data_IF_819057948416
#
_entry.id   IF_819057948416
#
_cell.length_a   1.000
_cell.length_b   1.000
_cell.length_c   1.000
_cell.angle_alpha   90.00
_cell.angle_beta   90.00
_cell.angle_gamma   90.00
#
_symmetry.space_group_name_H-M   'P 1'
#
loop_
_entity.id
_entity.type
_entity.pdbx_description
1 polymer ?
#
# COMPACT_ATOMS: atom_id res chain seq x y z
N UNK A 1 -17.06 7.27 -33.30
CA UNK A 1 -17.62 6.11 -34.13
C UNK A 1 -16.73 5.34 -34.90
N UNK A 2 -16.34 4.64 -34.58
CA UNK A 2 -14.91 3.78 -35.84
C UNK A 2 -15.73 3.56 -36.70
N UNK A 3 -14.42 3.44 -37.82
CA UNK A 3 -15.28 2.91 -38.87
C UNK A 3 -14.09 1.57 -39.29
N UNK A 4 -14.99 0.61 -39.40
CA UNK A 4 -14.42 -0.89 -39.60
C UNK A 4 -14.28 -0.90 -41.52
N UNK A 5 -13.54 -1.28 -41.45
CA UNK A 5 -13.27 -1.92 -43.09
C UNK A 5 -13.85 -3.35 -43.35
N UNK A 6 -14.72 -3.31 -43.91
CA UNK A 6 -15.37 -4.56 -45.02
C UNK A 6 -14.58 -4.70 -46.27
N UNK A 7 -14.97 -6.11 -47.01
CA UNK A 7 -14.84 -6.33 -48.06
C UNK A 7 -14.68 -5.17 -49.19
N UNK A 8 -13.87 -5.51 -49.82
CA UNK A 8 -13.72 -5.03 -51.56
C UNK A 8 -15.32 -4.49 -52.10
N UNK A 9 -15.77 -3.93 -52.48
CA UNK A 9 -16.75 -4.17 -53.40
C UNK A 9 -16.72 -5.46 -54.68
N UNK A 10 -16.03 -5.56 -55.19
CA UNK A 10 -15.64 -6.83 -55.71
C UNK A 10 -15.94 -8.22 -55.48
N UNK A 11 -15.67 -8.05 -53.91
CA UNK A 11 -15.67 -9.25 -53.31
C UNK A 11 -16.56 -10.18 -53.51
N UNK A 12 -16.70 -11.39 -53.61
CA UNK A 12 -18.23 -12.26 -53.82
C UNK A 12 -19.47 -11.98 -52.62
N UNK A 13 -20.73 -12.13 -53.02
CA UNK A 13 -21.85 -11.62 -52.51
C UNK A 13 -21.35 -12.66 -51.10
N UNK A 14 -20.95 -13.62 -50.44
CA UNK A 14 -20.85 -14.85 -49.80
C UNK A 14 -20.00 -14.10 -48.78
N UNK A 15 -19.05 -13.42 -49.26
CA UNK A 15 -17.82 -12.01 -48.27
C UNK A 15 -18.73 -11.02 -47.70
N UNK A 16 -19.60 -10.41 -48.04
CA UNK A 16 -20.23 -9.37 -47.90
C UNK A 16 -21.22 -9.58 -46.91
N UNK A 17 -21.42 -11.07 -47.31
CA UNK A 17 -23.14 -11.39 -46.04
C UNK A 17 -22.13 -12.23 -44.83
N UNK A 18 -21.04 -12.56 -45.02
CA UNK A 18 -20.29 -13.18 -43.63
C UNK A 18 -19.85 -11.86 -43.15
N UNK A 19 -19.63 -10.66 -43.58
CA UNK A 19 -19.13 -9.36 -42.95
C UNK A 19 -20.37 -8.84 -41.95
N UNK A 20 -21.71 -8.72 -42.77
CA UNK A 20 -22.57 -8.21 -42.15
C UNK A 20 -23.12 -9.24 -40.74
N UNK A 21 -23.01 -10.55 -40.92
CA UNK A 21 -23.16 -11.54 -39.93
C UNK A 21 -22.18 -11.17 -38.83
N UNK A 22 -20.86 -11.46 -38.83
CA UNK A 22 -20.49 -11.12 -38.17
C UNK A 22 -20.16 -9.62 -37.12
N UNK A 23 -20.87 -8.92 -37.51
CA UNK A 23 -21.13 -7.65 -37.09
C UNK A 23 -22.19 -6.74 -36.93
N UNK A 24 -23.58 -8.18 -37.13
CA UNK A 24 -24.43 -7.81 -36.52
C UNK A 24 -25.56 -6.39 -37.31
N UNK A 25 -24.83 -6.45 -38.24
CA UNK A 25 -25.21 -5.55 -39.33
C UNK A 25 -26.07 -5.25 -40.65
N UNK A 26 -26.85 -4.68 -40.89
CA UNK A 26 -27.70 -4.35 -42.70
C UNK A 26 -27.08 -3.94 -43.79
N UNK A 27 -27.11 -4.39 -45.01
CA UNK A 27 -26.77 -3.87 -45.87
C UNK A 27 -26.99 -2.04 -46.34
N UNK A 28 -27.51 -2.21 -44.98
CA UNK A 28 -28.18 -0.41 -45.43
C UNK A 28 -27.05 0.41 -44.82
N UNK A 29 -26.50 0.04 -43.42
CA UNK A 29 -25.64 0.20 -43.33
C UNK A 29 -24.03 0.48 -43.40
N UNK A 30 -24.09 -0.35 -44.80
CA UNK A 30 -22.72 0.38 -45.19
C UNK A 30 -22.25 1.46 -45.93
N UNK A 31 -21.15 1.97 -46.04
CA UNK A 31 -21.03 3.07 -47.23
C UNK A 31 -19.44 2.58 -47.62
N UNK A 32 -19.53 2.99 -48.87
CA UNK A 32 -18.39 2.69 -49.92
C UNK A 32 -17.53 4.02 -49.30
N UNK A 33 -15.73 3.38 -49.38
CA UNK A 33 -14.82 4.55 -49.37
C UNK A 33 -14.14 4.07 -49.63
N UNK A 34 -13.13 4.86 -50.83
CA UNK A 34 -11.89 4.81 -51.72
C UNK A 34 -10.71 4.74 -51.07
N UNK A 35 -9.67 3.86 -50.83
CA UNK A 35 -8.55 3.55 -50.19
C UNK A 35 -7.64 3.55 -51.51
N UNK A 36 -6.11 3.91 -50.95
CA UNK A 36 -5.26 3.27 -51.90
C UNK A 36 -5.35 2.10 -52.53
N UNK A 37 -5.72 0.86 -52.31
CA UNK A 37 -5.76 -0.27 -52.19
C UNK A 37 -7.43 -0.91 -53.20
N UNK A 38 -8.26 0.51 -53.04
CA UNK A 38 -9.23 0.13 -54.10
C UNK A 38 -10.66 0.56 -53.14
N UNK A 39 -11.96 0.28 -53.82
CA UNK A 39 -13.01 0.86 -53.00
C UNK A 39 -14.07 -0.39 -51.94
N UNK A 40 -13.92 -0.01 -50.54
CA UNK A 40 -14.33 -1.28 -49.84
C UNK A 40 -15.50 -0.80 -49.37
N UNK A 41 -16.25 -1.69 -48.45
CA UNK A 41 -17.97 -1.38 -47.80
C UNK A 41 -16.77 -1.22 -46.34
N UNK A 42 -17.48 0.11 -45.72
CA UNK A 42 -17.34 0.01 -44.46
C UNK A 42 -18.66 0.50 -43.32
N UNK A 43 -18.45 0.47 -42.35
CA UNK A 43 -19.78 0.86 -41.79
C UNK A 43 -19.47 1.21 -40.56
N UNK A 44 -19.62 2.42 -40.16
CA UNK A 44 -19.40 3.16 -38.69
C UNK A 44 -20.10 2.05 -37.56
N UNK A 45 -19.07 1.72 -36.93
CA UNK A 45 -19.53 1.27 -35.33
C UNK A 45 -20.12 2.32 -34.30
N UNK A 46 -21.61 1.88 -34.23
CA UNK A 46 -21.86 2.93 -33.07
C UNK A 46 -20.91 2.81 -31.90
N UNK A 47 -20.88 3.80 -31.04
CA UNK A 47 -19.75 3.95 -29.49
C UNK A 47 -21.44 4.02 -28.83
N UNK A 48 -21.41 2.79 -28.39
CA UNK A 48 -22.15 2.58 -27.03
C UNK A 48 -21.91 3.59 -26.04
N UNK A 49 -22.33 5.05 -26.08
CA UNK A 49 -22.08 5.81 -24.66
C UNK A 49 -22.38 4.75 -23.34
N UNK A 50 -21.50 4.61 -22.80
CA UNK A 50 -21.41 3.90 -21.57
C UNK A 50 -21.00 5.21 -20.67
N UNK A 51 -21.67 4.85 -19.45
CA UNK A 51 -21.76 5.95 -18.36
C UNK A 51 -20.67 5.21 -17.70
N UNK A 52 -19.60 6.34 -17.18
CA UNK A 52 -18.35 5.56 -16.83
C UNK A 52 -18.62 5.39 -15.36
N UNK A 53 -19.95 6.14 -14.68
CA UNK A 53 -19.99 5.57 -13.30
C UNK A 53 -20.74 4.13 -13.32
N UNK A 54 -21.48 4.16 -14.42
CA UNK A 54 -22.06 2.51 -14.57
C UNK A 54 -21.09 1.65 -14.35
N UNK A 55 -20.02 1.84 -15.51
CA UNK A 55 -18.85 1.07 -15.33
C UNK A 55 -18.02 0.61 -14.03
N UNK A 56 -17.61 2.24 -13.49
CA UNK A 56 -16.97 1.39 -12.12
C UNK A 56 -17.95 1.17 -11.57
N UNK A 57 -19.26 1.25 -11.14
CA UNK A 57 -19.88 0.87 -9.73
C UNK A 57 -20.26 -0.82 -10.23
N UNK A 58 -20.00 -1.32 -11.77
CA UNK A 58 -20.38 -2.72 -12.10
C UNK A 58 -18.91 -3.06 -11.84
N UNK A 59 -17.50 -3.14 -12.58
CA UNK A 59 -16.32 -3.29 -12.07
C UNK A 59 -15.39 -3.14 -11.00
N UNK A 60 -15.94 -2.48 -10.07
CA UNK A 60 -14.55 -1.90 -9.20
C UNK A 60 -15.25 -3.35 -8.22
N UNK A 61 -16.62 -4.18 -8.10
CA UNK A 61 -16.55 -4.93 -6.77
C UNK A 61 -15.77 -6.23 -7.89
N UNK A 62 -15.74 -6.39 -8.91
CA UNK A 62 -14.85 -7.20 -9.74
C UNK A 62 -13.29 -7.75 -9.56
N UNK A 63 -12.72 -5.98 -9.44
CA UNK A 63 -11.56 -6.09 -9.67
C UNK A 63 -10.95 -6.06 -7.94
N UNK A 64 -11.74 -5.79 -7.01
CA UNK A 64 -11.63 -5.90 -5.59
C UNK A 64 -11.63 -7.48 -5.64
N UNK A 65 -12.10 -8.15 -5.94
CA UNK A 65 -12.34 -9.87 -5.78
C UNK A 65 -11.19 -10.71 -6.53
N UNK A 66 -10.68 -9.77 -7.59
CA UNK A 66 -9.72 -10.40 -8.29
C UNK A 66 -8.05 -10.11 -7.26
N UNK A 67 -7.73 -8.99 -6.23
CA UNK A 67 -6.72 -8.89 -5.87
C UNK A 67 -6.20 -10.04 -5.07
N UNK A 68 -4.93 -10.71 -5.18
CA UNK A 68 -4.21 -11.51 -4.34
C UNK A 68 -3.22 -11.01 -3.29
N UNK A 69 -3.41 -11.69 -2.50
CA UNK A 69 -2.80 -11.10 -0.97
C UNK A 69 -1.65 -12.37 -0.53
N UNK A 70 -0.91 -12.04 -0.25
CA UNK A 70 0.28 -12.96 -0.04
C UNK A 70 0.03 -14.15 1.10
N UNK A 71 0.00 -12.86 2.22
CA UNK A 71 -0.92 -13.66 3.78
C UNK A 71 -2.26 -12.59 3.67
N UNK A 72 -3.71 -12.99 3.99
CA UNK A 72 -4.91 -12.73 4.35
C UNK A 72 -5.57 -13.53 5.64
N UNK A 73 -6.19 -12.97 6.01
CA UNK A 73 -7.34 -13.53 7.26
C UNK A 73 -8.77 -13.34 6.68
N UNK A 74 -9.35 -13.95 7.28
CA UNK A 74 -10.82 -13.54 7.91
C UNK A 74 -11.31 -13.55 8.96
N UNK A 75 -12.33 -12.51 8.72
CA UNK A 75 -12.57 -12.09 10.10
C UNK A 75 -14.03 -12.27 10.84
N UNK A 76 -14.65 -12.29 12.10
CA UNK A 76 -15.93 -12.16 11.96
C UNK A 76 -16.65 -13.42 11.23
N UNK A 77 -17.93 -13.21 10.94
CA UNK A 77 -18.94 -14.34 10.41
C UNK A 77 -18.84 -13.78 8.73
N UNK A 78 -17.96 -13.13 8.11
CA UNK A 78 -17.88 -12.55 6.99
C UNK A 78 -16.88 -13.98 6.16
N UNK A 79 -17.22 -14.01 4.59
CA UNK A 79 -15.96 -14.66 4.20
C UNK A 79 -15.24 -14.12 3.05
N UNK A 80 -15.03 -12.83 3.53
CA UNK A 80 -14.08 -12.02 2.78
C UNK A 80 -12.97 -12.21 3.28
N UNK A 81 -11.89 -12.38 2.62
CA UNK A 81 -10.58 -12.59 2.45
C UNK A 81 -9.30 -11.52 1.89
N UNK A 82 -9.28 -10.93 2.99
CA UNK A 82 -8.24 -9.30 2.93
C UNK A 82 -7.03 -9.59 3.93
N UNK A 83 -6.20 -8.63 3.45
CA UNK A 83 -4.90 -8.33 4.09
C UNK A 83 -4.84 -7.96 5.13
N UNK A 84 -5.93 -7.25 5.83
CA UNK A 84 -6.23 -7.00 7.14
C UNK A 84 -8.14 -6.77 6.88
N UNK A 85 -8.95 -6.61 8.76
CA UNK A 85 -9.91 -6.55 8.26
C UNK A 85 -10.55 -5.10 7.71
N UNK A 86 -11.49 -5.21 6.54
CA UNK A 86 -11.90 -4.22 5.72
C UNK A 86 -12.88 -3.74 6.19
N UNK A 87 -13.02 -2.62 6.78
CA UNK A 87 -14.53 -2.29 7.29
C UNK A 87 -15.42 -1.03 6.56
N UNK A 88 -14.91 -0.41 5.66
CA UNK A 88 -15.19 0.43 5.17
C UNK A 88 -14.72 0.76 3.16
N UNK A 89 -15.71 1.46 3.00
CA UNK A 89 -15.05 1.56 1.11
C UNK A 89 -15.26 3.20 0.50
N UNK A 90 -14.75 4.02 0.62
CA UNK A 90 -14.81 5.20 0.54
C UNK A 90 -14.49 4.99 -1.16
N UNK A 91 -15.62 5.93 -2.32
CA UNK A 91 -15.53 5.53 -3.42
C UNK A 91 -16.38 6.82 -4.04
N UNK A 92 -15.76 7.88 -5.29
CA UNK A 92 -16.18 9.03 -4.89
C UNK A 92 -15.62 9.43 -7.19
N UNK A 93 -16.50 9.51 -7.68
CA UNK A 93 -16.11 9.97 -9.14
C UNK A 93 -16.79 11.05 -9.73
N UNK A 94 -16.00 12.24 -10.22
CA UNK A 94 -16.83 13.66 -10.26
C UNK A 94 -17.77 14.27 -9.59
N UNK A 95 -17.39 14.02 -8.44
CA UNK A 95 -18.62 14.85 -6.83
C UNK A 95 -19.36 13.64 -6.76
N UNK A 96 -19.68 12.57 -7.47
CA UNK A 96 -20.71 12.05 -6.72
C UNK A 96 -20.12 10.41 -6.46
N UNK A 97 -21.12 10.12 -5.27
CA UNK A 97 -20.50 8.74 -4.81
C UNK A 97 -20.50 7.99 -5.60
N UNK A 98 -20.20 6.56 -5.86
CA UNK A 98 -20.18 5.72 -6.41
C UNK A 98 -20.71 4.23 -5.61
N UNK A 99 -21.94 4.09 -6.03
CA UNK A 99 -23.09 3.05 -5.05
C UNK A 99 -23.08 1.31 -5.62
N UNK A 100 -21.68 0.83 -5.04
CA UNK A 100 -21.78 -0.81 -5.35
C UNK A 100 -21.77 -1.26 -3.59
N UNK A 101 -21.90 -2.87 -4.13
CA UNK A 101 -21.69 -3.51 -2.90
C UNK A 101 -20.74 -4.79 -2.98
N UNK A 102 -19.47 -4.68 -1.96
CA UNK A 102 -18.59 -5.74 -2.07
C UNK A 102 -18.60 -6.76 -0.50
N UNK A 103 -18.73 -7.90 -1.31
CA UNK A 103 -19.03 -8.81 0.17
C UNK A 103 -20.64 -8.13 0.93
N UNK A 104 -19.97 -7.52 2.72
CA UNK A 104 -20.68 -7.26 3.15
C UNK A 104 -21.16 -5.65 3.27
N UNK A 105 -19.72 -5.02 2.65
CA UNK A 105 -19.54 -3.64 2.57
C UNK A 105 -20.48 -3.02 1.28
N UNK A 106 -20.38 -1.71 2.26
CA UNK A 106 -21.31 -0.83 0.69
C UNK A 106 -20.16 0.22 0.90
N UNK A 107 -19.95 0.74 -0.59
CA UNK A 107 -19.32 1.71 -0.58
C UNK A 107 -19.86 2.78 -0.26
N UNK A 108 -19.33 4.31 -0.05
CA UNK A 108 -19.91 5.38 0.48
C UNK A 108 -18.51 6.49 0.24
N UNK A 109 -19.36 7.68 0.40
CA UNK A 109 -18.47 9.25 -0.01
C UNK A 109 -17.96 9.19 1.51
N UNK A 110 -17.78 8.80 2.52
CA UNK A 110 -17.87 8.78 3.78
C UNK A 110 -16.32 8.51 3.89
N UNK A 111 -15.64 8.46 4.87
CA UNK A 111 -14.67 7.85 5.96
C UNK A 111 -14.24 8.64 7.48
N UNK A 112 -12.93 8.41 8.18
CA UNK A 112 -12.72 8.98 9.70
C UNK A 112 -11.38 8.82 9.58
N UNK A 113 -10.58 9.69 10.19
CA UNK A 113 -9.53 9.51 10.33
C UNK A 113 -9.02 8.43 11.98
N UNK A 114 -10.15 8.43 12.38
CA UNK A 114 -10.16 7.50 14.11
C UNK A 114 -10.66 6.05 13.71
N UNK A 115 -9.85 5.52 14.40
CA UNK A 115 -11.01 3.77 13.96
C UNK A 115 -11.79 3.39 15.48
N UNK A 116 -11.51 4.48 16.45
CA UNK A 116 -12.33 4.40 17.94
C UNK A 116 -13.49 4.96 17.72
N UNK A 117 -13.53 5.97 16.73
CA UNK A 117 -15.04 7.54 16.49
C UNK A 117 -15.09 6.96 15.51
N UNK A 118 -16.00 6.26 14.66
CA UNK A 118 -17.27 6.33 13.61
C UNK A 118 -18.12 7.60 13.69
N UNK A 119 -18.35 8.35 14.93
CA UNK A 119 -19.31 9.32 15.30
C UNK A 119 -18.95 10.46 14.39
N UNK A 120 -17.38 10.69 14.11
CA UNK A 120 -16.24 11.56 13.15
C UNK A 120 -16.53 11.71 11.96
N UNK A 121 -17.57 10.66 11.59
CA UNK A 121 -17.14 10.39 9.81
C UNK A 121 -17.77 11.83 8.88
N UNK A 122 -16.41 11.99 8.02
CA UNK A 122 -16.94 13.13 6.96
C UNK A 122 -17.58 12.31 5.51
N UNK A 123 -18.08 13.67 4.85
CA UNK A 123 -17.63 13.11 3.54
C UNK A 123 -17.39 13.97 2.42
N UNK A 124 -16.58 13.32 1.61
CA UNK A 124 -15.90 13.94 0.29
C UNK A 124 -16.28 13.56 -0.85
N UNK A 125 -16.60 15.41 -1.64
CA UNK A 125 -17.13 14.95 -3.32
C UNK A 125 -16.08 14.36 -3.39
N UNK A 126 -14.49 15.65 -3.51
CA UNK A 126 -13.70 15.46 -4.23
C UNK A 126 -12.37 15.06 -3.42
N UNK A 127 -11.33 14.78 -4.71
CA UNK A 127 -9.89 14.27 -3.89
C UNK A 127 -9.34 15.29 -3.33
N UNK A 128 -9.13 16.59 -3.43
CA UNK A 128 -9.00 18.08 -3.02
C UNK A 128 -9.26 17.79 -1.52
N UNK A 129 -10.61 18.23 -0.90
CA UNK A 129 -11.28 17.66 0.10
C UNK A 129 -10.51 16.76 0.94
N UNK A 130 -10.41 15.52 0.63
CA UNK A 130 -10.26 14.51 1.11
C UNK A 130 -8.48 14.65 1.63
N UNK A 131 -7.68 14.96 0.30
CA UNK A 131 -6.17 15.34 0.87
C UNK A 131 -6.08 16.17 1.82
N UNK A 132 -6.60 17.35 1.36
CA UNK A 132 -6.56 18.46 2.64
C UNK A 132 -6.60 17.59 4.20
N UNK A 133 -8.42 17.27 3.99
CA UNK A 133 -8.52 17.01 5.35
C UNK A 133 -7.37 15.78 5.95
N UNK A 134 -6.62 15.01 5.37
CA UNK A 134 -5.67 13.98 6.18
C UNK A 134 -4.77 14.81 6.19
N UNK A 135 -4.04 15.60 5.28
CA UNK A 135 -3.17 16.34 5.81
C UNK A 135 -3.14 17.24 6.92
N UNK A 136 -4.35 17.71 7.11
CA UNK A 136 -4.36 18.56 8.20
C UNK A 136 -4.58 17.78 9.48
N UNK A 137 -4.88 16.15 9.51
CA UNK A 137 -5.17 15.59 10.39
C UNK A 137 -3.21 14.74 10.58
N UNK A 138 -2.50 15.23 9.73
CA UNK A 138 -1.28 14.89 10.08
C UNK A 138 -0.75 13.54 9.73
N UNK A 139 -1.92 12.47 8.58
CA UNK A 139 -2.00 11.91 7.54
C UNK A 139 -1.36 12.30 6.35
N UNK A 140 -0.28 11.45 5.96
CA UNK A 140 0.39 11.76 4.25
C UNK A 140 -0.11 10.47 3.40
N UNK A 141 -1.14 10.98 2.55
CA UNK A 141 -1.34 10.19 1.83
C UNK A 141 -0.64 9.59 1.00
N UNK A 142 0.33 10.05 -0.11
CA UNK A 142 1.05 9.96 -1.23
C UNK A 142 2.54 9.09 -0.10
N UNK A 143 2.59 8.44 -0.52
CA UNK A 143 3.70 7.34 -0.38
C UNK A 143 5.25 8.03 -0.80
N UNK A 144 5.24 8.80 -1.47
CA UNK A 144 6.29 9.14 -1.85
C UNK A 144 6.83 10.35 -0.97
N UNK A 145 5.88 11.30 -0.87
CA UNK A 145 5.81 12.31 0.22
C UNK A 145 6.42 12.09 1.85
N UNK A 146 5.60 11.23 2.31
CA UNK A 146 5.47 10.36 3.48
C UNK A 146 7.08 9.80 3.73
N UNK A 147 7.51 8.77 2.75
CA UNK A 147 8.86 8.34 2.65
C UNK A 147 9.54 9.63 3.20
N UNK A 148 9.77 10.66 2.31
CA UNK A 148 10.76 11.78 2.39
C UNK A 148 10.47 13.17 3.55
N UNK A 149 9.26 12.84 4.06
CA UNK A 149 9.16 13.53 5.35
C UNK A 149 9.63 12.76 6.29
N UNK A 150 9.29 11.21 6.47
CA UNK A 150 10.23 10.59 7.25
C UNK A 150 11.98 10.54 7.69
N UNK A 151 12.21 10.30 5.82
CA UNK A 151 14.07 10.67 6.12
C UNK A 151 14.46 11.99 6.47
N UNK A 152 13.44 13.26 6.12
CA UNK A 152 14.12 14.16 7.02
C UNK A 152 13.53 15.08 8.59
N UNK A 153 12.73 13.80 9.14
CA UNK A 153 12.97 14.12 10.31
C UNK A 153 13.77 13.00 11.05
N UNK A 154 14.14 12.15 10.36
CA UNK A 154 15.39 10.92 11.23
C UNK A 154 16.19 12.19 10.89
N UNK A 155 16.86 12.10 9.54
CA UNK A 155 18.48 13.26 9.49
C UNK A 155 18.48 14.62 10.65
N UNK A 156 16.90 15.20 11.00
CA UNK A 156 16.92 16.18 11.64
C UNK A 156 17.09 15.75 13.41
N UNK A 157 16.78 14.26 13.46
CA UNK A 157 16.77 14.03 14.49
C UNK A 157 18.17 13.35 15.06
N UNK A 158 18.54 12.88 14.07
CA UNK A 158 20.24 12.43 14.26
C UNK A 158 21.24 13.22 14.56
N UNK A 159 20.85 14.74 13.75
CA UNK A 159 21.78 16.02 13.78
C UNK A 159 21.82 16.65 15.43
N UNK A 160 20.75 16.41 15.41
CA UNK A 160 20.13 17.17 16.93
C UNK A 160 20.55 16.13 18.36
N UNK A 161 20.36 14.60 17.98
CA UNK A 161 21.32 14.05 19.32
C UNK A 161 23.03 13.93 19.21
N UNK A 162 23.28 14.44 18.09
CA UNK A 162 24.73 13.85 17.38
C UNK A 162 24.71 12.18 17.03
N UNK A 163 24.02 11.74 16.71
CA UNK A 163 23.88 9.90 16.44
C UNK A 163 24.27 10.27 14.77
N UNK A 164 24.31 8.65 14.23
CA UNK A 164 24.22 8.43 12.91
C UNK A 164 23.40 7.18 12.67
N UNK A 165 21.96 7.87 11.83
CA UNK A 165 21.23 6.24 11.19
C UNK A 165 21.80 5.97 9.78
N UNK A 166 22.12 4.71 9.74
CA UNK A 166 22.76 4.16 9.22
C UNK A 166 21.46 3.88 7.58
N UNK A 167 21.81 4.15 6.36
CA UNK A 167 20.40 4.48 5.43
C UNK A 167 20.59 3.13 5.18
N UNK A 168 19.12 2.31 4.94
CA UNK A 168 18.30 1.08 4.76
C UNK A 168 17.16 1.29 4.01
N UNK A 169 17.25 1.47 3.17
CA UNK A 169 16.13 1.51 1.86
C UNK A 169 14.76 -0.03 2.10
N UNK A 170 15.22 -0.49 2.40
CA UNK A 170 13.90 -1.86 2.58
C UNK A 170 13.46 -1.44 3.55
N UNK A 171 14.21 -1.24 4.81
CA UNK A 171 13.07 -1.04 6.22
C UNK A 171 12.71 -0.12 5.96
N UNK A 172 13.27 1.09 5.45
CA UNK A 172 12.19 2.65 5.21
C UNK A 172 10.96 2.62 4.12
N UNK A 173 11.29 1.69 3.28
CA UNK A 173 10.25 1.35 2.39
C UNK A 173 9.39 0.75 3.25
N UNK A 174 9.80 -0.44 4.22
CA UNK A 174 8.50 -1.06 4.88
C UNK A 174 7.85 -0.01 5.77
N UNK A 175 8.47 0.28 6.52
CA UNK A 175 8.08 1.59 7.90
C UNK A 175 6.98 2.36 6.86
N UNK A 176 7.26 2.98 5.63
CA UNK A 176 6.68 3.94 5.09
C UNK A 176 5.39 3.33 4.63
N UNK A 177 5.48 2.23 4.38
CA UNK A 177 4.19 1.46 3.91
C UNK A 177 2.89 1.09 5.51
N UNK A 178 3.81 1.05 6.43
CA UNK A 178 2.99 0.66 7.62
C UNK A 178 2.27 1.45 8.47
N UNK A 179 2.97 2.90 8.01
CA UNK A 179 2.61 3.94 9.18
C UNK A 179 1.95 5.18 7.78
N UNK A 180 0.56 6.00 8.31
CA UNK A 180 -0.06 6.78 7.29
C UNK A 180 0.10 8.33 8.37
N UNK A 181 0.85 8.12 9.51
CA UNK A 181 1.22 9.43 10.74
C UNK A 181 2.44 9.40 10.79
N UNK A 182 3.27 9.47 9.94
CA UNK A 182 4.74 9.15 11.04
C UNK A 182 4.88 10.26 12.03
N UNK A 183 5.81 9.62 12.73
CA UNK A 183 5.81 9.74 14.49
C UNK A 183 7.18 9.63 15.02
N UNK A 184 8.25 9.85 14.36
CA UNK A 184 10.18 9.27 14.97
C UNK A 184 10.25 9.71 16.84
N UNK A 185 10.11 8.97 16.74
CA UNK A 185 10.44 8.67 18.26
C UNK A 185 11.70 8.23 18.80
N UNK A 186 12.92 8.68 19.52
CA UNK A 186 13.62 8.67 20.23
C UNK A 186 13.63 7.76 21.01
N UNK A 187 13.95 6.22 21.25
CA UNK A 187 13.74 5.30 22.11
C UNK A 187 15.31 5.02 22.96
N UNK A 188 15.36 4.17 24.22
CA UNK A 188 16.53 4.01 24.52
C UNK A 188 16.31 2.47 25.56
N UNK A 189 17.65 1.65 25.15
CA UNK A 189 17.79 0.53 26.25
C UNK A 189 18.73 -0.04 26.69
N UNK A 190 19.15 -0.21 28.28
CA UNK A 190 20.11 -0.66 28.71
C UNK A 190 21.47 -0.56 28.31
N UNK A 191 22.17 -0.01 28.68
CA UNK A 191 23.79 -0.02 28.16
C UNK A 191 24.17 -1.58 28.17
N UNK A 192 24.02 -2.08 29.00
CA UNK A 192 24.16 -3.97 29.52
C UNK A 192 24.47 -4.16 28.05
N UNK A 193 23.15 -3.82 27.46
CA UNK A 193 23.25 -5.12 26.41
C UNK A 193 24.40 -4.44 25.26
N UNK A 194 24.82 -3.68 24.87
CA UNK A 194 26.10 -3.44 24.03
C UNK A 194 27.17 -4.38 24.35
N UNK A 195 27.18 -5.27 25.25
CA UNK A 195 27.96 -6.41 25.33
C UNK A 195 27.37 -7.30 24.48
N UNK A 196 26.60 -7.37 23.48
CA UNK A 196 26.06 -8.02 22.82
C UNK A 196 26.74 -7.75 21.15
N UNK A 197 26.97 -8.91 20.33
CA UNK A 197 27.40 -8.52 18.93
C UNK A 197 26.55 -7.46 18.40
N UNK A 198 27.11 -6.35 17.93
CA UNK A 198 26.22 -5.21 16.97
C UNK A 198 25.57 -6.06 15.63
N UNK A 199 25.63 -6.90 14.92
CA UNK A 199 24.89 -7.96 13.95
C UNK A 199 23.44 -8.42 14.62
N UNK A 200 23.60 -8.84 16.04
CA UNK A 200 22.53 -9.48 16.87
C UNK A 200 21.39 -8.06 17.26
N UNK A 201 22.36 -7.36 17.62
CA UNK A 201 21.71 -6.08 18.05
C UNK A 201 20.69 -5.32 16.97
N UNK A 202 21.55 -5.17 15.60
CA UNK A 202 20.94 -4.84 14.08
C UNK A 202 19.71 -5.59 13.57
N UNK A 203 20.02 -6.74 13.93
CA UNK A 203 18.80 -7.81 13.34
C UNK A 203 17.82 -7.71 14.35
N UNK A 204 18.15 -7.60 15.62
CA UNK A 204 16.68 -7.72 16.29
C UNK A 204 15.97 -6.51 16.29
N UNK A 205 17.07 -5.31 15.93
CA UNK A 205 15.64 -4.15 16.11
C UNK A 205 15.07 -3.83 14.57
N UNK A 206 15.70 -4.21 13.36
CA UNK A 206 15.68 -3.53 12.11
C UNK A 206 14.76 -4.58 11.59
N UNK A 207 15.07 -5.98 11.61
CA UNK A 207 14.94 -6.94 10.98
C UNK A 207 13.35 -8.09 11.54
N UNK A 208 13.23 -7.53 13.40
CA UNK A 208 12.06 -8.47 14.34
C UNK A 208 11.41 -6.85 14.35
N UNK A 209 11.66 -5.93 14.35
CA UNK A 209 11.34 -4.81 16.02
C UNK A 209 10.88 -3.26 14.24
N UNK A 210 11.51 -3.32 13.10
CA UNK A 210 11.38 -2.24 12.03
C UNK A 210 11.75 -1.18 12.74
N UNK A 211 12.95 -1.39 13.48
CA UNK A 211 13.47 0.43 14.50
C UNK A 211 14.76 0.62 13.59
N UNK A 212 14.99 2.29 13.65
CA UNK A 212 16.06 2.11 13.16
C UNK A 212 17.19 2.55 14.44
N UNK A 213 18.59 1.43 14.26
CA UNK A 213 20.03 1.54 15.44
C UNK A 213 20.75 2.41 14.77
N UNK A 214 21.15 3.23 15.96
CA UNK A 214 21.91 4.29 15.94
C UNK A 214 23.05 4.20 16.40
N UNK A 215 24.20 5.31 15.56
CA UNK A 215 25.77 4.94 15.74
C UNK A 215 26.59 6.34 15.94
N UNK A 216 27.51 6.16 17.09
CA UNK A 216 28.03 7.12 17.33
C UNK A 216 29.14 7.38 15.57
N UNK A 217 29.87 8.84 16.26
CA UNK A 217 30.50 9.32 14.78
C UNK A 217 31.48 8.15 14.41
N UNK A 218 32.02 7.21 15.13
CA UNK A 218 33.22 6.12 14.85
C UNK A 218 32.49 4.96 14.55
N UNK A 219 30.99 5.22 14.00
CA UNK A 219 30.43 3.65 13.75
C UNK A 219 30.19 2.98 14.47
N UNK A 220 30.67 3.06 15.91
CA UNK A 220 29.97 2.43 17.05
C UNK A 220 28.66 2.73 17.37
N UNK A 221 27.93 0.83 17.85
CA UNK A 221 26.58 0.94 18.04
C UNK A 221 25.85 2.04 19.27
N UNK A 222 24.78 2.49 19.78
CA UNK A 222 24.67 3.08 20.38
C UNK A 222 23.34 2.37 21.07
N UNK A 223 23.11 3.13 22.28
CA UNK A 223 22.07 2.35 23.43
C UNK A 223 20.39 2.94 23.28
N UNK A 224 21.01 4.15 21.73
CA UNK A 224 20.08 4.49 21.28
C UNK A 224 19.27 4.08 19.85
N UNK A 225 17.65 4.26 19.46
CA UNK A 225 17.09 3.54 18.08
C UNK A 225 15.94 4.60 18.04
N UNK A 226 15.33 4.52 16.79
CA UNK A 226 14.56 5.13 16.33
C UNK A 226 13.54 4.25 15.98
N UNK A 227 12.29 4.70 16.49
CA UNK A 227 10.63 4.13 16.12
C UNK A 227 9.89 4.86 15.26
N UNK A 228 9.37 4.49 14.19
CA UNK A 228 8.40 5.44 13.41
C UNK A 228 7.23 5.16 13.74
N UNK A 229 6.50 5.41 14.83
CA UNK A 229 4.95 5.23 14.93
C UNK A 229 3.86 5.79 14.45
N UNK A 230 2.87 4.77 14.52
CA UNK A 230 1.69 5.86 13.60
C UNK A 230 0.79 6.65 14.13
N UNK A 231 1.10 7.26 15.07
CA UNK A 231 0.56 8.03 16.04
C UNK A 231 1.48 9.02 17.05
N UNK A 232 0.84 10.43 17.34
CA UNK A 232 1.92 11.40 18.44
C UNK A 232 1.81 10.32 19.41
N UNK A 233 2.61 10.69 20.19
CA UNK A 233 3.15 10.06 21.63
C UNK A 233 2.99 11.39 22.91
N UNK A 234 2.18 11.96 23.18
CA UNK A 234 1.67 12.91 23.62
C UNK A 234 2.22 12.47 25.28
N UNK A 235 1.72 11.09 25.76
CA UNK A 235 2.20 10.66 27.00
C UNK A 235 3.31 9.88 27.51
N UNK A 236 4.30 9.70 26.37
CA UNK A 236 5.03 8.70 26.47
C UNK A 236 5.00 7.50 26.38
N UNK A 237 4.04 7.21 26.37
CA UNK A 237 3.44 5.60 25.83
C UNK A 237 4.00 4.57 25.64
N UNK A 238 3.95 5.26 24.12
CA UNK A 238 4.56 4.58 22.60
C UNK A 238 5.95 4.22 23.09
N UNK A 239 6.86 5.76 23.35
CA UNK A 239 8.10 5.39 23.96
C UNK A 239 8.33 4.18 24.74
N UNK A 240 7.56 4.08 25.43
CA UNK A 240 7.89 3.32 26.87
C UNK A 240 7.17 1.67 26.79
N UNK A 241 6.41 1.73 25.57
CA UNK A 241 5.94 0.25 25.04
C UNK A 241 7.44 0.04 24.31
N UNK A 242 8.12 0.49 23.35
CA UNK A 242 8.58 -0.11 22.10
C UNK A 242 10.64 0.00 23.14
N UNK A 243 10.75 0.35 24.06
CA UNK A 243 11.35 0.33 24.88
C UNK A 243 11.76 -1.06 25.66
N UNK A 244 10.49 -1.39 26.51
CA UNK A 244 9.86 -2.53 26.96
C UNK A 244 10.52 -3.62 26.23
N UNK A 245 9.96 -3.67 24.76
CA UNK A 245 9.80 -4.82 23.78
C UNK A 245 11.10 -4.99 23.56
N UNK A 246 12.19 -3.81 23.09
CA UNK A 246 13.57 -4.04 22.99
C UNK A 246 14.15 -4.73 23.94
N UNK A 247 13.87 -4.39 25.41
CA UNK A 247 14.31 -4.97 26.49
C UNK A 247 14.73 -6.66 26.39
N UNK A 248 13.30 -6.77 26.18
CA UNK A 248 12.65 -8.02 26.53
C UNK A 248 13.56 -9.32 25.53
N UNK A 249 13.53 -8.55 24.34
CA UNK A 249 14.23 -9.46 22.89
C UNK A 249 15.59 -9.15 23.12
N UNK A 250 16.49 -8.27 23.54
CA UNK A 250 17.77 -8.17 23.75
C UNK A 250 18.15 -9.07 25.12
N UNK A 251 17.40 -9.18 25.72
CA UNK A 251 17.51 -9.81 27.37
C UNK A 251 17.52 -11.90 26.57
N UNK A 252 16.51 -11.93 25.81
CA UNK A 252 16.89 -13.14 25.63
C UNK A 252 17.65 -13.53 24.39
N UNK A 253 17.81 -12.50 23.47
CA UNK A 253 19.22 -12.59 22.87
C UNK A 253 20.50 -12.76 23.33
N UNK A 254 20.91 -12.09 24.43
CA UNK A 254 21.91 -12.05 25.24
C UNK A 254 22.08 -13.52 25.99
N UNK A 255 20.84 -14.00 26.57
CA UNK A 255 20.67 -15.69 27.18
C UNK A 255 21.18 -16.46 25.73
N UNK A 256 21.00 -16.27 24.96
CA UNK A 256 21.08 -17.39 24.10
C UNK A 256 22.18 -17.09 23.40
N UNK A 257 23.35 -15.67 23.62
CA UNK A 257 24.25 -15.58 22.64
C UNK A 257 25.29 -16.12 24.28
N UNK A 258 25.55 -15.73 25.28
CA UNK A 258 26.09 -16.44 26.64
C UNK A 258 26.39 -18.07 26.78
N UNK A 259 24.35 -18.73 26.13
CA UNK A 259 24.46 -20.06 26.02
C UNK A 259 25.81 -20.57 25.10
N UNK A 260 25.24 -19.73 24.03
CA UNK A 260 26.11 -20.52 22.60
C UNK A 260 27.62 -20.29 22.78
N UNK A 261 28.33 -18.83 23.57
CA UNK A 261 29.48 -18.53 23.78
C UNK A 261 29.88 -20.11 25.03
N UNK A 262 28.88 -20.17 25.97
CA UNK A 262 29.75 -21.70 26.87
C UNK A 262 29.55 -22.92 25.79
N UNK A 263 29.16 -23.35 24.95
CA UNK A 263 29.36 -24.03 24.07
C UNK A 263 30.27 -24.87 23.11
N UNK A 264 30.51 -25.48 23.69
CA UNK A 264 31.91 -26.10 22.60
C UNK A 264 31.00 -27.00 21.21
N UNK A 265 30.88 -26.31 20.11
CA UNK A 265 30.61 -26.57 18.50
C UNK A 265 30.81 -27.59 18.43
N UNK A 266 31.98 -28.06 18.49
CA UNK A 266 32.72 -29.25 17.87
C UNK A 266 32.18 -30.67 18.89
N UNK A 267 31.90 -30.07 20.10
CA UNK A 267 31.24 -31.42 20.78
C UNK A 267 29.68 -31.60 20.33
N UNK A 268 28.75 -30.73 19.83
CA UNK A 268 27.70 -30.83 19.64
C UNK A 268 27.65 -31.92 18.22
N UNK A 269 28.62 -31.52 16.97
CA UNK A 269 28.70 -32.28 15.90
C UNK A 269 28.93 -33.53 15.57
N UNK A 270 29.68 -33.93 16.47
CA UNK A 270 30.03 -35.16 16.72
C UNK A 270 28.96 -36.00 17.67
N UNK A 271 27.95 -35.83 18.18
CA UNK A 271 26.91 -36.50 18.32
C UNK A 271 25.81 -36.96 17.56
#
# INVERSE_FOLDING_TARGET
AEEIKGPNIKAPDKAVEGFLRSNLIDKKDLFIKKIEKGEFYFFKKPSNKTNTIDLLQEYTPLILDKLQWKKSMIWGNYNLKWARPLKSILAVFDNKSLDFKFHHLISSNTTFTDKEFEDKKKIFKTFKSYKDFFNQSGIIIDHVLRKDFIIKKIEKISSKNNFIVEPNNKLLDEVTDIVEQPNIIVCKFDQKFLNIPKEILIITMQYHQKYFPTFDKKGKITNEFLVVANSKDEKGYIKLGNERVVEARLSDAQFFWEKNKSQNLVKQVSK
#
